data_IF_185776126656
#
_entry.id   IF_185776126656
#
_cell.length_a   1.000
_cell.length_b   1.000
_cell.length_c   1.000
_cell.angle_alpha   90.00
_cell.angle_beta   90.00
_cell.angle_gamma   90.00
#
_symmetry.space_group_name_H-M   'P 1'
#
loop_
_entity.id
_entity.type
_entity.pdbx_description
1 polymer ?
#
# COMPACT_ATOMS: atom_id res chain seq x y z
N UNK A 1 -7.41 -12.43 -8.64
CA UNK A 1 -6.81 -10.96 -7.94
C UNK A 1 -7.99 -10.16 -7.67
N UNK A 2 -8.65 -9.97 -6.35
CA UNK A 2 -9.54 -8.86 -5.86
C UNK A 2 -8.23 -7.74 -5.30
N UNK A 3 -9.23 -6.46 -5.85
CA UNK A 3 -8.06 -5.45 -6.14
C UNK A 3 -9.79 -4.34 -5.63
N UNK A 4 -9.03 -3.08 -5.12
CA UNK A 4 -10.18 -2.08 -4.93
C UNK A 4 -9.54 -0.85 -5.46
N UNK A 5 -10.55 0.10 -6.10
CA UNK A 5 -9.85 1.42 -6.65
C UNK A 5 -10.28 2.26 -5.75
N UNK A 6 -9.86 3.45 -5.37
CA UNK A 6 -9.61 4.47 -4.61
C UNK A 6 -9.45 5.96 -4.69
N UNK A 7 -9.47 7.20 -4.19
CA UNK A 7 -8.84 8.54 -4.56
C UNK A 7 -8.86 9.12 -3.18
N UNK A 8 -7.57 9.90 -2.80
CA UNK A 8 -7.72 10.76 -2.08
C UNK A 8 -6.97 12.06 -2.89
N UNK A 9 -8.19 13.54 -2.81
CA UNK A 9 -7.95 14.00 -3.22
C UNK A 9 -7.27 14.52 -4.89
N UNK A 10 -8.02 13.68 -5.75
CA UNK A 10 -7.64 13.65 -7.59
C UNK A 10 -6.47 12.71 -7.03
N UNK A 11 -5.87 12.21 -6.39
CA UNK A 11 -4.79 11.05 -6.35
C UNK A 11 -5.43 9.98 -6.95
N UNK A 12 -5.38 9.11 -7.73
CA UNK A 12 -5.93 7.51 -7.53
C UNK A 12 -5.05 6.35 -7.90
N UNK A 13 -5.60 5.37 -6.81
CA UNK A 13 -4.76 4.04 -6.44
C UNK A 13 -5.30 2.72 -6.80
N UNK A 14 -4.79 1.79 -7.11
CA UNK A 14 -5.57 0.77 -7.14
C UNK A 14 -4.81 0.08 -5.97
N UNK A 15 -5.89 -0.93 -4.86
CA UNK A 15 -5.36 -1.46 -4.23
C UNK A 15 -5.03 -2.72 -3.70
N UNK A 16 -4.24 -3.05 -3.33
CA UNK A 16 -4.32 -4.90 -3.61
C UNK A 16 -4.08 -5.29 -2.47
N UNK A 17 -4.57 -6.25 -1.68
CA UNK A 17 -4.74 -6.90 -0.36
C UNK A 17 -4.33 -8.23 -0.67
N UNK A 18 -2.55 -8.06 -0.15
CA UNK A 18 -1.87 -9.00 -0.22
C UNK A 18 -1.09 -9.63 1.40
N UNK A 19 -2.02 -10.21 2.19
CA UNK A 19 -1.36 -10.58 3.85
C UNK A 19 -0.40 -11.82 4.27
N UNK A 20 -0.26 -12.62 2.67
CA UNK A 20 1.16 -13.11 2.58
C UNK A 20 2.04 -12.83 1.82
N UNK A 21 2.15 -11.81 1.09
CA UNK A 21 3.10 -11.30 0.49
C UNK A 21 3.37 -12.46 -0.66
N UNK A 22 2.45 -12.54 -1.54
CA UNK A 22 2.29 -13.37 -2.83
C UNK A 22 2.27 -12.76 -3.97
N UNK A 23 2.32 -11.92 -4.15
CA UNK A 23 2.20 -10.97 -5.04
C UNK A 23 3.58 -10.40 -5.44
N UNK A 24 4.04 -10.87 -6.82
CA UNK A 24 4.90 -10.04 -7.55
C UNK A 24 4.67 -8.75 -8.38
N UNK A 25 4.73 -8.03 -7.65
CA UNK A 25 4.70 -6.27 -7.90
C UNK A 25 6.38 -5.82 -8.34
N UNK A 26 6.45 -6.61 -10.15
CA UNK A 26 7.54 -6.12 -10.70
C UNK A 26 6.98 -4.80 -11.48
N UNK A 27 7.91 -4.23 -11.58
CA UNK A 27 7.83 -2.30 -12.91
C UNK A 27 7.11 -2.77 -13.77
N UNK A 28 7.17 -3.60 -14.54
CA UNK A 28 6.41 -3.96 -16.05
C UNK A 28 5.06 -4.18 -15.81
N UNK A 29 4.69 -4.86 -14.36
CA UNK A 29 3.00 -5.52 -13.70
C UNK A 29 2.22 -4.15 -13.47
N UNK A 30 2.93 -3.62 -11.85
CA UNK A 30 2.51 -2.23 -12.14
C UNK A 30 2.24 -1.24 -12.84
N UNK A 31 3.03 -0.65 -13.99
CA UNK A 31 2.79 -0.13 -15.05
C UNK A 31 1.93 -0.59 -15.88
N UNK A 32 1.73 -1.67 -16.23
CA UNK A 32 0.63 -2.37 -16.86
C UNK A 32 -0.68 -2.11 -16.29
N UNK A 33 -1.15 -2.71 -14.64
CA UNK A 33 -1.99 -1.86 -13.81
C UNK A 33 -2.22 -0.75 -14.17
N UNK A 34 -1.02 0.14 -13.93
CA UNK A 34 -1.66 1.65 -13.47
C UNK A 34 -2.11 2.57 -15.07
N UNK A 35 -1.77 1.77 -16.54
CA UNK A 35 -2.06 2.44 -17.46
C UNK A 35 -3.47 2.34 -17.86
N UNK A 36 -4.16 3.51 -18.22
CA UNK A 36 -5.72 3.27 -18.17
C UNK A 36 -6.45 3.20 -19.36
N UNK A 37 -5.71 2.51 -20.07
CA UNK A 37 -6.35 2.01 -21.15
C UNK A 37 -5.93 0.27 -21.62
N UNK A 38 -5.07 -0.26 -20.58
CA UNK A 38 -4.14 -1.35 -21.16
C UNK A 38 -4.74 -2.09 -19.53
N UNK A 39 -5.31 -1.33 -18.32
CA UNK A 39 -5.44 -1.86 -16.93
C UNK A 39 -6.56 -0.98 -16.64
N UNK A 40 -6.29 -0.81 -15.21
CA UNK A 40 -7.38 -0.38 -14.40
C UNK A 40 -7.01 1.24 -14.94
N UNK A 41 -5.99 1.75 -14.45
CA UNK A 41 -6.00 3.16 -14.38
C UNK A 41 -5.46 3.50 -13.08
N UNK A 42 -4.54 4.21 -12.79
CA UNK A 42 -4.53 4.92 -11.68
C UNK A 42 -2.90 5.48 -11.38
N UNK A 43 -2.77 6.54 -10.45
CA UNK A 43 -1.49 6.94 -10.14
C UNK A 43 -0.81 6.04 -9.46
N UNK A 44 -0.74 5.13 -8.94
CA UNK A 44 -0.23 3.94 -8.22
C UNK A 44 -0.85 3.17 -7.64
N UNK A 45 -0.07 1.68 -7.02
CA UNK A 45 -0.49 1.28 -6.82
C UNK A 45 -0.04 1.24 -4.78
N UNK A 46 -0.97 0.52 -4.14
CA UNK A 46 -1.10 0.24 -2.45
C UNK A 46 -1.63 -1.46 -2.25
N UNK A 47 -0.26 -1.48 -2.08
CA UNK A 47 -0.54 -2.90 -1.45
C UNK A 47 -0.64 -3.22 -0.13
N UNK A 48 -1.61 -3.53 0.51
CA UNK A 48 -2.04 -4.00 1.80
C UNK A 48 -1.27 -5.45 2.88
N UNK A 49 -0.29 -5.38 3.33
CA UNK A 49 0.14 -6.66 4.16
C UNK A 49 0.98 -5.82 5.59
N UNK A 50 1.28 -6.47 6.13
CA UNK A 50 2.41 -6.43 7.24
C UNK A 50 3.50 -6.20 7.10
N UNK A 51 4.32 -5.19 7.69
CA UNK A 51 6.03 -5.13 7.89
C UNK A 51 6.44 -6.33 7.62
N UNK A 52 6.20 -7.32 8.98
CA UNK A 52 7.43 -8.49 8.91
C UNK A 52 6.81 -9.51 7.98
N UNK A 53 5.93 -9.26 7.35
CA UNK A 53 5.27 -10.06 6.73
C UNK A 53 6.00 -10.09 4.83
N UNK A 54 6.24 -8.33 5.10
CA UNK A 54 7.28 -8.15 3.85
C UNK A 54 8.32 -7.94 4.00
N UNK A 55 8.85 -8.10 5.07
CA UNK A 55 10.20 -8.22 5.42
C UNK A 55 10.36 -9.58 4.73
N UNK A 56 9.73 -10.48 5.77
CA UNK A 56 10.17 -12.15 5.54
C UNK A 56 10.20 -12.57 4.04
N UNK A 57 9.13 -11.70 2.95
CA UNK A 57 8.69 -11.96 1.62
C UNK A 57 10.09 -11.13 0.98
N UNK A 58 11.31 -10.68 1.47
CA UNK A 58 12.56 -9.67 0.53
C UNK A 58 11.46 -8.44 0.21
N UNK A 59 10.62 -8.24 0.25
CA UNK A 59 10.06 -6.68 -0.75
C UNK A 59 10.63 -5.84 0.26
N UNK A 60 10.97 -5.87 1.64
CA UNK A 60 11.60 -4.83 2.23
C UNK A 60 13.08 -5.46 3.04
N UNK A 61 13.96 -4.58 2.91
CA UNK A 61 15.39 -4.98 3.03
C UNK A 61 15.33 -4.63 4.84
N UNK A 62 14.60 -4.19 5.53
CA UNK A 62 14.23 -4.04 7.39
C UNK A 62 13.02 -3.26 7.32
N UNK A 63 12.35 -3.34 8.34
CA UNK A 63 11.27 -2.62 8.39
C UNK A 63 11.90 -0.94 8.68
N UNK A 64 11.06 -0.17 8.35
CA UNK A 64 11.70 1.14 9.05
C UNK A 64 11.31 2.04 10.42
N UNK A 65 12.00 2.79 10.90
CA UNK A 65 11.86 3.10 11.93
C UNK A 65 10.43 3.95 12.62
N UNK A 66 10.39 3.18 13.24
CA UNK A 66 8.76 3.60 13.88
C UNK A 66 7.61 2.65 14.06
N UNK A 67 8.36 1.50 12.90
CA UNK A 67 6.88 0.62 12.75
C UNK A 67 7.44 -0.72 12.91
N UNK A 68 6.76 -1.09 13.66
CA UNK A 68 6.74 -2.71 14.34
C UNK A 68 6.33 -4.19 13.35
N UNK A 69 6.66 -4.88 13.41
CA UNK A 69 6.59 -5.90 12.52
C UNK A 69 4.97 -6.45 12.13
N UNK A 70 4.17 -6.16 13.19
CA UNK A 70 2.52 -6.27 13.04
C UNK A 70 2.00 -4.98 12.60
N UNK A 71 2.34 -4.01 12.14
CA UNK A 71 1.84 -2.86 11.59
C UNK A 71 1.22 -3.07 10.32
N UNK A 72 0.52 -2.32 9.95
CA UNK A 72 -0.11 -2.17 8.77
C UNK A 72 1.30 -1.19 7.89
N UNK A 73 1.64 -2.28 6.67
CA UNK A 73 2.19 -1.57 5.80
C UNK A 73 1.88 -1.02 4.32
N UNK A 74 2.13 0.13 3.80
CA UNK A 74 1.64 0.71 2.83
C UNK A 74 2.62 -0.01 1.78
N UNK A 75 2.68 -0.83 0.75
CA UNK A 75 4.04 -1.04 -0.11
C UNK A 75 3.82 -0.60 -1.09
N UNK A 76 3.80 1.21 -1.05
CA UNK A 76 3.46 2.15 -2.12
C UNK A 76 4.53 1.88 -3.53
N UNK A 77 3.65 1.73 -4.78
CA UNK A 77 4.52 1.88 -6.21
C UNK A 77 3.56 2.91 -6.79
N UNK A 78 4.39 4.13 -8.09
CA UNK A 78 4.17 4.80 -8.20
C UNK A 78 3.65 4.16 -9.48
N UNK A 79 2.73 4.54 -10.46
CA UNK A 79 2.23 4.20 -11.75
C UNK A 79 3.53 3.81 -12.89
N UNK A 80 4.38 3.94 -12.76
CA UNK A 80 5.92 3.83 -13.59
C UNK A 80 6.09 2.46 -13.16
N UNK A 81 6.16 1.94 -12.02
CA UNK A 81 6.10 0.77 -11.22
C UNK A 81 7.73 1.28 -10.24
N UNK A 82 7.95 2.19 -10.54
CA UNK A 82 8.95 2.67 -9.16
C UNK A 82 8.66 2.70 -8.08
N UNK A 83 9.59 2.41 -6.88
CA UNK A 83 9.32 2.48 -5.41
C UNK A 83 9.21 3.78 -5.03
N UNK A 84 7.99 3.94 -4.07
CA UNK A 84 7.82 5.29 -3.77
C UNK A 84 7.86 5.15 -2.01
N UNK A 85 8.30 6.20 -1.32
CA UNK A 85 8.31 6.38 -0.05
C UNK A 85 7.54 6.69 0.30
N UNK A 86 6.56 7.79 0.40
CA UNK A 86 5.70 8.10 0.95
C UNK A 86 4.61 8.63 0.56
N UNK A 87 3.26 8.71 0.46
CA UNK A 87 2.21 9.66 -0.38
C UNK A 87 0.72 9.85 0.83
N UNK A 88 1.24 10.97 1.18
CA UNK A 88 -0.30 11.38 2.45
C UNK A 88 -1.43 11.14 2.00
N UNK A 89 -1.87 11.00 -0.11
CA UNK A 89 -3.14 10.87 -0.30
C UNK A 89 -3.21 9.31 -0.27
N UNK A 90 -2.17 8.43 -0.13
CA UNK A 90 -1.95 7.22 -0.59
C UNK A 90 -2.78 6.58 1.03
N UNK A 91 -1.85 7.21 1.80
CA UNK A 91 -2.05 6.90 3.47
C UNK A 91 -3.93 7.05 3.82
N UNK A 92 -4.49 8.13 3.45
CA UNK A 92 -5.53 8.20 3.22
C UNK A 92 -6.30 6.89 2.94
N UNK A 93 -6.18 7.13 1.55
CA UNK A 93 -6.98 5.56 0.88
C UNK A 93 -6.87 4.25 1.72
N UNK A 94 -5.57 4.24 2.09
CA UNK A 94 -5.13 3.13 2.24
C UNK A 94 -5.85 2.97 3.93
N UNK A 95 -5.80 3.42 4.88
CA UNK A 95 -6.47 3.57 6.00
C UNK A 95 -7.50 3.73 6.10
N UNK A 96 -8.62 4.12 4.78
CA UNK A 96 -9.46 4.10 4.95
C UNK A 96 -10.04 2.46 4.46
N UNK A 97 -9.48 2.30 3.66
CA UNK A 97 -9.63 1.13 3.17
C UNK A 97 -9.12 -0.57 3.87
N UNK A 98 -8.61 -0.45 4.79
CA UNK A 98 -8.16 -1.29 6.30
C UNK A 98 -9.73 -0.92 7.34
N UNK A 99 -10.29 0.11 7.36
CA UNK A 99 -11.55 0.34 8.24
C UNK A 99 -12.64 -0.04 7.24
N UNK A 100 -13.17 -0.26 6.41
CA UNK A 100 -14.54 -0.34 5.25
C UNK A 100 -14.31 -1.92 4.84
N UNK A 101 -12.93 -2.78 5.28
CA UNK A 101 -12.74 -4.63 5.02
C UNK A 101 -12.85 -4.78 6.34
N UNK A 102 -12.72 -3.85 7.36
CA UNK A 102 -12.54 -4.48 9.00
C UNK A 102 -11.44 -5.46 9.64
N UNK A 103 -9.83 -4.76 8.53
CA UNK A 103 -9.10 -5.47 8.33
C UNK A 103 -8.35 -4.10 9.87
N UNK A 104 -8.96 -3.07 10.22
CA UNK A 104 -8.69 -2.89 11.50
C UNK A 104 -9.77 -2.05 12.03
N UNK A 105 -9.77 -2.11 13.13
CA UNK A 105 -11.13 -1.80 13.98
C UNK A 105 -11.04 -0.68 15.24
N UNK A 106 -9.41 -0.29 15.26
CA UNK A 106 -9.47 0.77 16.02
C UNK A 106 -9.15 2.10 15.20
N UNK A 107 -9.95 3.24 16.01
CA UNK A 107 -9.82 4.48 15.53
C UNK A 107 -8.50 5.35 14.82
N UNK A 108 -7.26 4.98 15.44
CA UNK A 108 -6.34 5.74 16.25
C UNK A 108 -5.10 4.20 15.74
N UNK A 109 -4.04 4.07 14.46
CA UNK A 109 -3.43 3.33 14.50
C UNK A 109 -1.88 3.84 13.73
N UNK A 110 -1.16 3.01 13.37
CA UNK A 110 0.18 3.46 12.85
C UNK A 110 -0.21 2.21 11.16
N UNK A 111 0.28 3.65 10.38
CA UNK A 111 0.78 2.97 9.06
C UNK A 111 2.05 3.12 8.73
N UNK A 112 2.39 2.00 8.47
CA UNK A 112 4.28 1.77 8.11
C UNK A 112 4.25 2.16 6.97
N UNK A 113 5.18 2.93 5.98
CA UNK A 113 5.79 3.37 4.75
C UNK A 113 7.46 3.12 4.64
N UNK A 114 8.04 3.60 3.20
CA UNK A 114 9.12 3.28 3.43
C UNK A 114 10.10 4.74 4.17
N UNK A 115 9.15 5.65 4.32
CA UNK A 115 9.08 6.88 4.99
C UNK A 115 9.25 6.64 6.54
N UNK A 116 9.06 5.40 7.40
CA UNK A 116 8.84 5.45 8.54
C UNK A 116 7.11 5.43 8.96
N UNK A 117 6.87 4.95 10.18
CA UNK A 117 5.73 5.03 10.89
C UNK A 117 4.93 6.80 10.56
N UNK A 118 3.22 6.14 10.23
CA UNK A 118 2.21 7.41 10.16
C UNK A 118 1.36 7.18 11.32
N UNK A 119 1.12 7.48 12.40
CA UNK A 119 0.04 7.40 13.07
C UNK A 119 -1.25 8.36 11.92
N UNK A 120 -2.37 7.46 11.80
CA UNK A 120 -3.81 8.18 11.16
C UNK A 120 -4.20 7.71 12.50
N UNK A 121 -5.52 8.54 11.65
CA UNK A 121 -6.96 8.62 13.22
C UNK A 121 -8.09 8.50 11.89
N UNK A 122 -8.97 7.73 12.00
CA UNK A 122 -9.96 7.42 10.49
C UNK A 122 -11.06 7.74 11.39
#
# INVERSE_FOLDING_TARGET
MEFAKGHGTQNDFVVLPDPGAELELTRSAVAVLCDRRQGIGADGVLRVARAGVLRDAGVLDRIPAGVEADDWFMDYRNGDGTIAEMCGNGVRVFAHYLRVHDLEQRDQFVVGSRAGARAVTV
#
